data_IF_689286709285
#
_entry.id   IF_689286709285
#
_cell.length_a   1.000
_cell.length_b   1.000
_cell.length_c   1.000
_cell.angle_alpha   90.00
_cell.angle_beta   90.00
_cell.angle_gamma   90.00
#
_symmetry.space_group_name_H-M   'P 1'
#
loop_
_entity.id
_entity.type
_entity.pdbx_description
1 polymer ?
#
# COMPACT_ATOMS: atom_id res chain seq x y z
N UNK A 1 35.05 -99.30 41.11
CA UNK A 1 34.54 -99.31 40.06
C UNK A 1 34.43 -97.83 39.46
N UNK A 2 34.99 -97.14 38.51
CA UNK A 2 35.20 -95.92 38.23
C UNK A 2 34.34 -95.05 38.51
N UNK A 3 34.58 -93.97 40.05
CA UNK A 3 33.53 -93.27 40.16
C UNK A 3 34.21 -91.66 39.08
N UNK A 4 33.08 -91.17 38.39
CA UNK A 4 33.90 -90.10 37.22
C UNK A 4 33.25 -89.08 38.24
N UNK A 5 34.01 -88.21 38.63
CA UNK A 5 33.70 -86.45 38.97
C UNK A 5 34.21 -85.57 37.87
N UNK A 6 32.88 -85.36 37.57
CA UNK A 6 32.76 -84.10 36.30
C UNK A 6 33.35 -83.14 37.46
N UNK A 7 34.35 -83.30 37.06
CA UNK A 7 35.03 -81.58 37.67
C UNK A 7 34.15 -80.28 36.96
N UNK A 8 33.56 -80.11 38.23
CA UNK A 8 32.17 -78.79 38.32
C UNK A 8 33.57 -77.42 37.97
N UNK A 9 34.31 -77.25 37.31
CA UNK A 9 34.80 -75.77 37.13
C UNK A 9 34.13 -75.17 38.12
N UNK A 10 35.01 -74.85 39.04
CA UNK A 10 34.16 -73.54 40.39
C UNK A 10 34.42 -72.29 39.81
N UNK A 11 33.53 -71.94 38.98
CA UNK A 11 33.38 -70.37 38.25
C UNK A 11 33.79 -69.78 39.17
N UNK A 12 34.74 -68.79 38.53
CA UNK A 12 35.62 -68.01 38.98
C UNK A 12 34.74 -66.77 38.98
N UNK A 13 33.96 -66.82 40.29
CA UNK A 13 33.25 -65.10 40.53
C UNK A 13 33.50 -63.94 40.07
N UNK A 14 35.48 -63.74 39.87
CA UNK A 14 35.43 -62.36 39.52
C UNK A 14 34.98 -62.31 38.01
N UNK A 15 35.32 -63.22 37.31
CA UNK A 15 34.97 -63.59 35.91
C UNK A 15 32.83 -63.43 35.53
N UNK A 16 32.45 -64.00 36.27
CA UNK A 16 31.26 -63.88 36.41
C UNK A 16 30.87 -62.85 36.44
N UNK A 17 31.02 -61.96 37.82
CA UNK A 17 30.87 -60.25 37.51
C UNK A 17 31.30 -59.20 37.00
N UNK A 18 32.66 -59.44 36.37
CA UNK A 18 32.46 -58.76 35.28
C UNK A 18 31.85 -58.75 34.46
N UNK A 19 31.28 -60.33 33.76
CA UNK A 19 30.95 -60.71 33.06
C UNK A 19 29.15 -59.47 32.45
N UNK A 20 28.43 -59.59 34.18
CA UNK A 20 27.82 -59.16 34.57
C UNK A 20 27.42 -57.72 34.18
N UNK A 21 28.85 -56.86 34.74
CA UNK A 21 28.84 -55.72 34.97
C UNK A 21 28.77 -54.85 33.33
N UNK A 22 29.63 -55.95 32.26
CA UNK A 22 29.37 -55.45 31.25
C UNK A 22 28.75 -55.42 30.45
N UNK A 23 27.33 -56.40 30.77
CA UNK A 23 26.00 -56.76 30.52
C UNK A 23 25.39 -55.62 30.91
N UNK A 24 25.55 -55.34 31.70
CA UNK A 24 24.60 -53.82 32.41
C UNK A 24 25.08 -52.70 31.89
N UNK A 25 26.11 -52.54 31.69
CA UNK A 25 26.91 -51.55 30.91
C UNK A 25 26.51 -51.21 29.94
N UNK A 26 26.59 -52.01 29.08
CA UNK A 26 25.76 -52.17 27.28
C UNK A 26 23.82 -51.93 27.57
N UNK A 27 23.70 -52.67 28.59
CA UNK A 27 21.68 -52.27 28.81
C UNK A 27 21.46 -50.82 28.74
N UNK A 28 23.00 -50.47 29.84
CA UNK A 28 22.13 -48.60 29.96
C UNK A 28 22.73 -48.00 28.89
N UNK A 29 23.78 -48.60 28.09
CA UNK A 29 23.60 -47.63 26.97
C UNK A 29 22.90 -47.96 25.83
N UNK A 30 22.37 -48.44 25.54
CA UNK A 30 21.22 -49.07 24.74
C UNK A 30 20.06 -48.47 25.30
N UNK A 31 19.49 -48.70 26.72
CA UNK A 31 18.40 -47.62 27.21
C UNK A 31 18.59 -46.43 27.11
N UNK A 32 19.73 -45.90 26.98
CA UNK A 32 20.26 -44.83 27.06
C UNK A 32 19.92 -43.91 25.44
N UNK A 33 20.68 -44.45 24.76
CA UNK A 33 20.40 -43.90 23.02
C UNK A 33 19.02 -44.26 23.18
N UNK A 34 17.97 -45.32 23.33
CA UNK A 34 16.74 -45.67 22.90
C UNK A 34 16.09 -44.34 23.31
N UNK A 35 16.23 -43.77 24.55
CA UNK A 35 15.70 -42.32 25.19
C UNK A 35 16.02 -41.13 24.34
N UNK A 36 16.84 -41.43 24.31
CA UNK A 36 17.67 -39.79 23.61
C UNK A 36 17.25 -39.34 22.34
N UNK A 37 16.93 -40.67 21.41
CA UNK A 37 16.71 -40.29 20.09
C UNK A 37 14.98 -40.00 20.31
N UNK A 38 13.78 -40.42 21.09
CA UNK A 38 12.63 -40.25 21.40
C UNK A 38 12.81 -38.72 21.78
N UNK A 39 13.61 -38.18 22.84
CA UNK A 39 14.06 -37.07 23.44
C UNK A 39 14.07 -35.90 22.88
N UNK A 40 15.16 -36.30 21.47
CA UNK A 40 15.43 -35.14 20.35
C UNK A 40 14.58 -34.94 19.49
N UNK A 41 13.52 -36.32 18.89
CA UNK A 41 12.37 -36.25 18.53
C UNK A 41 11.23 -35.62 18.86
N UNK A 42 11.02 -35.27 19.98
CA UNK A 42 9.90 -34.45 20.72
C UNK A 42 10.75 -32.68 20.78
N UNK A 43 11.92 -32.63 21.07
CA UNK A 43 12.73 -31.56 21.13
C UNK A 43 12.56 -30.82 19.77
N UNK A 44 13.02 -31.60 19.10
CA UNK A 44 12.69 -31.01 17.11
C UNK A 44 11.43 -30.85 16.90
N UNK A 45 10.59 -31.86 17.46
CA UNK A 45 8.89 -31.31 16.72
C UNK A 45 8.91 -30.11 17.89
N UNK A 46 9.05 -30.21 18.77
CA UNK A 46 8.58 -28.60 19.74
C UNK A 46 9.14 -27.42 19.00
N UNK A 47 10.50 -27.19 18.40
CA UNK A 47 11.49 -26.80 17.65
C UNK A 47 10.69 -25.99 16.61
N UNK A 48 10.50 -27.20 15.90
CA UNK A 48 9.94 -26.81 14.15
C UNK A 48 8.54 -26.18 14.11
N UNK A 49 7.32 -26.73 15.40
CA UNK A 49 6.38 -26.42 15.19
C UNK A 49 6.16 -24.62 15.53
N UNK A 50 7.12 -24.46 16.68
CA UNK A 50 7.47 -22.99 16.76
C UNK A 50 7.67 -22.42 15.91
N UNK A 51 8.90 -22.77 14.76
CA UNK A 51 9.47 -21.83 14.05
C UNK A 51 8.30 -21.83 12.55
N UNK A 52 7.81 -22.70 12.20
CA UNK A 52 6.38 -23.08 11.59
C UNK A 52 5.43 -22.03 11.56
N UNK A 53 5.11 -22.09 13.35
CA UNK A 53 4.02 -21.00 13.46
C UNK A 53 4.51 -19.08 13.47
N UNK A 54 5.45 -19.12 13.47
CA UNK A 54 6.03 -18.01 13.27
C UNK A 54 6.16 -17.48 11.83
N UNK A 55 6.79 -18.45 10.91
CA UNK A 55 6.49 -18.20 9.34
C UNK A 55 4.66 -18.00 9.34
N UNK A 56 3.88 -19.15 9.84
CA UNK A 56 2.66 -18.84 9.36
C UNK A 56 1.84 -17.55 9.88
N UNK A 57 2.29 -17.07 11.12
CA UNK A 57 2.04 -16.04 11.32
C UNK A 57 2.45 -14.83 10.95
N UNK A 58 3.78 -14.91 10.17
CA UNK A 58 4.02 -13.79 9.36
C UNK A 58 3.49 -14.16 7.81
N UNK A 59 3.38 -15.09 7.32
CA UNK A 59 2.29 -15.02 6.31
C UNK A 59 0.58 -14.64 5.96
N UNK A 60 0.69 -14.59 7.42
CA UNK A 60 -1.10 -14.33 7.28
C UNK A 60 -1.44 -12.51 7.10
N UNK A 61 -0.57 -12.16 8.49
CA UNK A 61 -0.30 -10.77 7.76
C UNK A 61 0.30 -10.17 6.76
N UNK A 62 1.19 -10.72 6.20
CA UNK A 62 1.04 -10.68 4.96
C UNK A 62 -0.04 -10.50 4.09
N UNK A 63 -0.33 -11.63 3.81
CA UNK A 63 -1.72 -11.78 3.47
C UNK A 63 -2.63 -10.53 3.22
N UNK A 64 -3.22 -10.62 4.83
CA UNK A 64 -3.98 -9.25 5.19
C UNK A 64 -3.64 -8.32 4.73
N UNK A 65 -2.19 -7.84 4.67
CA UNK A 65 -1.95 -6.20 4.40
C UNK A 65 -2.29 -6.43 2.56
N UNK A 66 -1.87 -7.42 2.26
CA UNK A 66 -1.79 -7.52 0.51
C UNK A 66 -3.09 -7.33 0.15
N UNK A 67 -4.09 -8.05 1.38
CA UNK A 67 -5.66 -7.68 0.67
C UNK A 67 -5.99 -6.23 1.37
N UNK A 68 -5.83 -5.75 2.19
CA UNK A 68 -6.18 -4.25 2.53
C UNK A 68 -5.13 -3.08 1.50
N UNK A 69 -4.14 -3.06 1.28
CA UNK A 69 -3.66 -2.94 0.17
C UNK A 69 -4.52 -3.07 -1.51
N UNK A 70 -4.64 -3.78 -1.44
CA UNK A 70 -5.82 -4.13 -2.80
C UNK A 70 -6.97 -3.40 -2.65
N UNK A 71 -7.98 -3.71 -1.65
CA UNK A 71 -9.13 -2.99 -1.69
C UNK A 71 -8.81 -1.29 -1.96
N UNK A 72 -7.93 -0.81 -1.10
CA UNK A 72 -7.32 0.84 -1.29
C UNK A 72 -7.16 1.02 -2.34
N UNK A 73 -6.14 0.15 -3.16
CA UNK A 73 -5.96 0.46 -4.73
C UNK A 73 -7.18 0.52 -5.19
N UNK A 74 -7.88 -0.10 -5.20
CA UNK A 74 -8.91 -0.34 -6.12
C UNK A 74 -10.10 1.04 -6.07
N UNK A 75 -10.37 1.34 -4.76
CA UNK A 75 -10.75 2.68 -4.61
C UNK A 75 -9.79 4.02 -5.10
N UNK A 76 -8.74 3.87 -4.77
CA UNK A 76 -7.74 5.64 -5.30
C UNK A 76 -8.15 5.16 -7.10
N UNK A 77 -8.23 4.15 -7.90
CA UNK A 77 -8.45 3.80 -9.13
C UNK A 77 -9.81 4.35 -9.44
N UNK A 78 -10.45 3.87 -8.31
CA UNK A 78 -11.82 4.45 -8.59
C UNK A 78 -12.10 6.04 -8.71
N UNK A 79 -11.56 6.46 -7.88
CA UNK A 79 -11.35 8.18 -7.72
C UNK A 79 -10.84 8.75 -8.65
N UNK A 80 -9.22 7.89 -9.35
CA UNK A 80 -8.57 8.64 -10.27
C UNK A 80 -9.67 8.41 -11.44
N UNK A 81 -10.39 7.55 -11.29
CA UNK A 81 -11.62 7.71 -13.35
C UNK A 81 -12.44 8.90 -12.74
N UNK A 82 -13.33 9.04 -11.68
CA UNK A 82 -14.09 10.23 -11.52
C UNK A 82 -13.43 11.55 -11.63
N UNK A 83 -12.03 11.75 -11.36
CA UNK A 83 -10.93 12.83 -11.85
C UNK A 83 -10.72 12.81 -12.59
N UNK A 84 -10.91 11.64 -13.76
CA UNK A 84 -10.24 12.28 -15.14
C UNK A 84 -11.98 12.68 -15.61
N UNK A 85 -12.45 11.84 -15.39
CA UNK A 85 -14.01 12.77 -16.07
C UNK A 85 -15.03 13.81 -15.74
N UNK A 86 -14.22 14.35 -15.10
CA UNK A 86 -14.53 15.72 -14.50
C UNK A 86 -16.27 15.58 -14.07
N UNK A 87 -16.77 14.52 -13.55
CA UNK A 87 -17.62 14.09 -12.73
C UNK A 87 -18.16 14.56 -11.70
N UNK A 88 -17.76 15.28 -10.66
CA UNK A 88 -17.59 16.08 -9.34
C UNK A 88 -17.13 17.74 -9.68
N UNK A 89 -18.12 17.98 -8.83
CA UNK A 89 -18.20 19.23 -8.23
C UNK A 89 -17.06 19.57 -7.48
N UNK A 90 -16.15 19.23 -6.73
CA UNK A 90 -14.84 19.21 -6.75
C UNK A 90 -13.62 18.68 -6.49
N UNK A 91 -13.09 19.09 -7.52
CA UNK A 91 -11.79 18.22 -7.88
C UNK A 91 -10.54 18.06 -6.99
N UNK A 92 -10.48 19.28 -6.85
CA UNK A 92 -9.68 19.72 -5.60
C UNK A 92 -9.53 18.45 -4.20
N UNK A 93 -10.67 18.33 -4.08
CA UNK A 93 -11.14 18.04 -2.76
C UNK A 93 -10.98 16.29 -3.01
N UNK A 94 -11.43 15.76 -3.84
CA UNK A 94 -11.00 14.48 -4.50
C UNK A 94 -9.97 14.52 -5.03
N UNK A 95 -8.85 15.10 -5.32
CA UNK A 95 -7.49 14.73 -5.28
C UNK A 95 -6.84 15.09 -4.25
N UNK A 96 -6.94 15.58 -3.26
CA UNK A 96 -6.12 15.37 -2.16
C UNK A 96 -6.85 13.86 -1.10
N UNK A 97 -7.45 13.75 -1.58
CA UNK A 97 -7.95 12.60 -0.78
C UNK A 97 -7.63 11.51 -1.77
N UNK A 98 -7.26 11.36 -2.71
CA UNK A 98 -6.15 10.50 -3.74
C UNK A 98 -4.86 10.64 -3.18
N UNK A 99 -4.33 12.49 -2.94
CA UNK A 99 -3.16 11.88 -2.31
C UNK A 99 -2.94 11.41 -0.67
N UNK A 100 -3.59 11.87 -0.05
CA UNK A 100 -3.86 11.02 1.60
C UNK A 100 -4.17 9.39 1.59
N UNK A 101 -4.77 8.54 0.83
CA UNK A 101 -4.78 7.70 0.61
C UNK A 101 -3.42 6.91 -0.11
N UNK A 102 -3.10 7.44 -1.47
CA UNK A 102 -1.42 7.20 -1.90
C UNK A 102 -0.52 7.28 -0.40
N UNK A 103 -0.88 7.97 0.49
CA UNK A 103 -0.07 8.31 1.52
C UNK A 103 -0.06 6.97 2.49
N UNK A 104 -1.30 6.66 2.37
CA UNK A 104 -1.94 5.58 3.99
C UNK A 104 -1.12 4.02 3.40
N UNK A 105 -1.12 4.23 1.33
CA UNK A 105 -0.54 3.08 1.05
C UNK A 105 0.17 2.73 0.93
N UNK A 106 1.59 4.09 1.43
CA UNK A 106 3.09 3.75 1.42
C UNK A 106 2.84 3.68 2.76
N UNK A 107 2.84 3.99 3.52
CA UNK A 107 2.68 3.76 4.92
C UNK A 107 2.57 1.98 5.43
N UNK A 108 1.31 1.45 5.13
CA UNK A 108 0.70 0.27 4.68
C UNK A 108 2.18 -0.64 3.98
N UNK A 109 2.46 -0.46 3.30
CA UNK A 109 3.97 -0.78 2.99
C UNK A 109 4.90 -1.19 4.00
N UNK A 110 5.60 -0.25 4.32
CA UNK A 110 6.51 0.40 5.23
C UNK A 110 7.80 -0.12 4.33
N UNK A 111 9.05 0.05 5.35
CA UNK A 111 10.32 -0.26 4.69
C UNK A 111 10.93 -1.58 4.69
N UNK A 112 10.08 -2.63 5.45
CA UNK A 112 10.38 -3.67 5.54
C UNK A 112 10.00 -4.71 4.66
N UNK A 113 8.45 -4.31 4.18
CA UNK A 113 7.75 -5.20 3.36
C UNK A 113 8.14 -4.63 1.51
N UNK A 114 9.02 -3.80 1.58
CA UNK A 114 9.12 -3.22 -0.18
C UNK A 114 9.58 -4.29 -1.07
N UNK A 115 10.53 -5.71 -0.32
CA UNK A 115 10.89 -6.43 -1.18
C UNK A 115 9.69 -7.10 -1.62
N UNK A 116 8.45 -7.52 -1.00
CA UNK A 116 7.49 -8.52 -1.10
C UNK A 116 6.07 -7.72 -1.50
N UNK A 117 5.94 -6.41 -1.06
CA UNK A 117 4.91 -5.79 -1.94
C UNK A 117 5.10 -4.64 -3.33
N UNK A 118 6.52 -4.84 -3.98
CA UNK A 118 7.15 -4.41 -4.35
C UNK A 118 6.25 -3.95 -5.81
N UNK A 119 5.36 -4.75 -6.60
CA UNK A 119 4.42 -4.37 -7.50
C UNK A 119 3.45 -2.71 -7.09
N UNK A 120 2.72 -2.90 -5.58
CA UNK A 120 2.40 -1.90 -5.20
C UNK A 120 3.10 -0.69 -5.26
N UNK A 121 4.28 -0.60 -4.68
CA UNK A 121 5.24 0.71 -4.73
C UNK A 121 5.75 0.83 -5.94
N UNK A 122 5.95 0.01 -7.08
CA UNK A 122 6.31 0.74 -8.36
C UNK A 122 4.61 1.52 -8.99
N UNK A 123 3.44 0.77 -8.58
CA UNK A 123 2.24 1.49 -9.03
C UNK A 123 2.09 2.77 -8.16
N UNK A 124 2.13 2.79 -7.06
CA UNK A 124 2.23 4.18 -6.45
C UNK A 124 2.88 5.03 -6.73
N UNK A 125 4.39 4.89 -7.05
CA UNK A 125 5.38 5.59 -7.77
C UNK A 125 5.02 5.98 -8.64
N UNK A 126 4.06 5.52 -10.09
CA UNK A 126 3.62 5.68 -11.17
C UNK A 126 2.59 6.79 -11.38
N UNK A 127 1.60 6.40 -10.50
CA UNK A 127 0.42 7.35 -9.91
C UNK A 127 0.63 8.94 -9.83
N UNK A 128 2.17 9.04 -8.56
CA UNK A 128 2.13 10.30 -8.62
C UNK A 128 2.70 11.34 -9.66
N UNK A 129 3.58 11.30 -10.39
CA UNK A 129 3.68 12.12 -11.62
C UNK A 129 2.50 12.02 -12.15
N UNK A 130 1.67 10.91 -12.82
CA UNK A 130 0.31 11.11 -13.40
C UNK A 130 -0.41 12.23 -12.18
N UNK A 131 -0.49 12.29 -11.41
CA UNK A 131 -1.59 12.80 -10.51
C UNK A 131 -1.06 14.39 -10.52
N UNK A 132 0.71 14.66 -10.35
CA UNK A 132 1.13 16.06 -10.60
C UNK A 132 1.05 16.58 -12.02
N UNK A 133 0.84 15.72 -13.12
CA UNK A 133 0.44 16.26 -14.06
C UNK A 133 -1.24 16.79 -14.32
N UNK A 134 -1.86 15.91 -13.76
CA UNK A 134 -3.37 16.21 -13.99
C UNK A 134 -3.69 17.42 -13.17
N UNK A 135 -3.06 17.71 -12.26
CA UNK A 135 -3.20 19.25 -11.28
C UNK A 135 -2.68 20.07 -12.21
N UNK A 136 -1.88 19.67 -12.93
CA UNK A 136 -0.88 21.17 -13.45
C UNK A 136 -2.00 21.57 -14.82
N UNK A 137 -2.68 20.65 -15.33
CA UNK A 137 -3.95 20.68 -16.53
C UNK A 137 -4.99 21.40 -16.29
N UNK A 138 -5.40 20.80 -14.93
CA UNK A 138 -6.52 21.57 -13.92
C UNK A 138 -6.65 22.91 -13.95
N UNK A 139 -5.07 23.50 -13.12
CA UNK A 139 -4.85 24.88 -13.33
C UNK A 139 -4.91 25.26 -14.32
N UNK A 140 -4.04 24.93 -15.09
CA UNK A 140 -4.30 25.70 -16.45
C UNK A 140 -5.80 26.36 -17.04
N UNK A 141 -6.45 24.87 -17.32
CA UNK A 141 -7.71 24.91 -17.64
C UNK A 141 -8.93 26.19 -16.47
N UNK A 142 -8.64 26.17 -15.63
CA UNK A 142 -8.75 27.40 -14.65
C UNK A 142 -8.43 28.79 -14.84
N UNK A 143 -7.54 28.98 -15.16
CA UNK A 143 -6.89 29.62 -15.64
C UNK A 143 -7.36 30.24 -16.83
N UNK A 144 -7.70 29.51 -17.72
CA UNK A 144 -8.77 30.01 -19.20
C UNK A 144 -9.51 29.79 -18.97
N UNK A 145 -10.26 29.56 -18.12
CA UNK A 145 -11.75 29.89 -17.97
C UNK A 145 -11.93 31.22 -16.87
N UNK A 146 -11.06 31.66 -16.29
CA UNK A 146 -11.14 33.21 -16.27
C UNK A 146 -10.79 33.94 -16.94
N UNK A 147 -9.75 33.79 -17.49
CA UNK A 147 -9.62 34.19 -19.18
C UNK A 147 -10.24 34.80 -19.67
N UNK A 148 -11.44 34.03 -20.36
CA UNK A 148 -12.17 33.52 -20.88
C UNK A 148 -13.83 34.47 -20.15
N UNK A 149 -14.24 34.48 -18.87
CA UNK A 149 -14.72 35.12 -18.21
C UNK A 149 -14.40 36.73 -18.24
N UNK A 150 -12.87 37.01 -18.05
CA UNK A 150 -12.67 38.27 -17.66
C UNK A 150 -13.01 39.23 -19.68
N UNK A 151 -12.51 38.09 -20.42
CA UNK A 151 -12.90 38.64 -22.15
C UNK A 151 -14.24 39.18 -22.19
N UNK A 152 -14.90 38.24 -21.77
CA UNK A 152 -16.66 37.86 -21.87
C UNK A 152 -17.09 39.59 -21.12
N UNK A 153 -16.87 40.18 -19.74
CA UNK A 153 -16.84 40.72 -19.15
C UNK A 153 -16.44 42.25 -20.02
N UNK A 154 -14.71 42.05 -20.39
CA UNK A 154 -14.46 43.16 -21.41
C UNK A 154 -15.30 43.61 -22.26
N UNK A 155 -15.56 42.98 -23.41
CA UNK A 155 -16.38 42.87 -24.30
C UNK A 155 -17.72 43.56 -24.00
N UNK A 156 -18.66 42.76 -23.18
CA UNK A 156 -19.40 43.29 -22.43
C UNK A 156 -19.14 44.78 -22.19
N UNK A 157 -18.47 45.18 -21.11
CA UNK A 157 -18.24 47.30 -20.76
C UNK A 157 -17.95 47.48 -22.08
N UNK A 158 -17.16 47.04 -23.08
CA UNK A 158 -17.04 47.44 -24.23
C UNK A 158 -18.21 48.12 -24.86
N UNK A 159 -19.07 47.27 -25.14
CA UNK A 159 -20.33 46.93 -25.71
C UNK A 159 -21.31 48.66 -25.01
N UNK A 160 -21.26 48.10 -23.93
CA UNK A 160 -22.06 49.13 -22.69
C UNK A 160 -21.80 50.13 -23.55
N UNK A 161 -20.18 50.59 -23.32
CA UNK A 161 -19.43 52.33 -23.47
C UNK A 161 -19.81 52.68 -25.18
N UNK A 162 -19.78 51.54 -25.99
CA UNK A 162 -20.35 52.19 -27.57
C UNK A 162 -21.61 52.61 -27.79
N UNK A 163 -22.74 52.03 -27.08
CA UNK A 163 -24.05 52.11 -26.94
C UNK A 163 -23.75 53.52 -26.17
N UNK A 164 -23.29 53.93 -25.11
CA UNK A 164 -23.70 54.87 -24.25
C UNK A 164 -22.95 56.55 -25.49
N UNK A 165 -22.06 56.30 -26.12
CA UNK A 165 -20.95 56.89 -26.99
C UNK A 165 -22.20 57.10 -27.95
N UNK A 166 -22.86 56.01 -28.45
CA UNK A 166 -23.83 56.26 -30.05
C UNK A 166 -25.16 57.07 -29.35
N UNK A 167 -25.71 57.16 -27.89
CA UNK A 167 -26.80 57.47 -27.58
C UNK A 167 -26.64 58.98 -27.08
N UNK A 168 -25.13 59.39 -26.72
CA UNK A 168 -24.32 60.80 -26.68
C UNK A 168 -24.41 61.85 -28.31
N UNK A 169 -23.97 60.96 -28.61
CA UNK A 169 -23.40 61.13 -30.05
C UNK A 169 -25.20 61.73 -30.84
N UNK A 170 -25.94 61.00 -30.78
CA UNK A 170 -27.36 61.21 -31.22
C UNK A 170 -28.15 62.54 -30.69
N UNK A 171 -27.93 62.72 -29.29
CA UNK A 171 -28.64 63.28 -28.26
C UNK A 171 -28.05 65.06 -28.59
N UNK A 172 -26.75 64.97 -29.04
CA UNK A 172 -25.74 66.09 -29.17
C UNK A 172 -25.99 66.83 -30.87
N UNK A 173 -26.07 65.90 -31.81
CA UNK A 173 -26.52 65.93 -32.92
C UNK A 173 -28.16 66.66 -32.70
N UNK A 174 -29.09 65.98 -32.37
CA UNK A 174 -30.04 66.52 -32.52
C UNK A 174 -30.19 68.22 -31.11
N UNK A 175 -29.62 67.86 -30.64
CA UNK A 175 -29.48 69.38 -29.44
C UNK A 175 -28.62 70.44 -30.51
N UNK A 176 -27.93 70.37 -31.43
CA UNK A 176 -27.18 71.13 -32.25
C UNK A 176 -28.20 71.31 -33.72
N UNK A 177 -29.30 70.73 -34.09
CA UNK A 177 -30.14 71.01 -34.88
C UNK A 177 -30.92 71.60 -34.71
N UNK A 178 -31.45 71.34 -33.08
CA UNK A 178 -32.53 72.20 -32.62
C UNK A 178 -32.53 73.49 -32.21
N UNK A 179 -30.75 74.00 -32.16
CA UNK A 179 -29.97 75.00 -31.67
C UNK A 179 -30.34 76.03 -33.37
N UNK A 180 -30.24 75.22 -33.84
CA UNK A 180 -29.77 75.73 -35.35
C UNK A 180 -31.32 76.26 -35.70
N UNK A 181 -32.54 75.76 -35.81
CA UNK A 181 -33.38 76.02 -36.38
C UNK A 181 -34.07 76.79 -34.94
N UNK A 182 -33.48 77.52 -34.19
CA UNK A 182 -34.43 78.44 -33.08
C UNK A 182 -33.03 79.88 -33.52
N UNK A 183 -32.41 79.57 -34.00
CA UNK A 183 -31.44 80.80 -34.62
C UNK A 183 -31.75 81.75 -36.03
N UNK A 184 -32.74 80.59 -36.95
CA UNK A 184 -33.13 81.13 -37.96
C UNK A 184 -35.16 81.34 -37.86
N UNK A 185 -35.13 82.07 -36.72
CA UNK A 185 -36.29 82.45 -37.05
C UNK A 185 -36.59 84.26 -36.06
#
# INVERSE_FOLDING_TARGET
MIMISYGQKTLNKKDVRLGTWRFIGSFLVLSAISFLVVFFFFKSAQMQNRDLRKDLDAYHDMVGRNNLLKIKMDSIYYKMTLLNNNKVANDIFLRNQIIEDMSVCKQMIGEDSISELRHYSMLLDNLAPILAHKNELMKLKTDETSISRQLEECLGKVQKVNTQIKVKQKKQEVSGRLAETFRNK
#
